data_IF_952210011345
#
_entry.id   IF_952210011345
#
_cell.length_a   1.000
_cell.length_b   1.000
_cell.length_c   1.000
_cell.angle_alpha   90.00
_cell.angle_beta   90.00
_cell.angle_gamma   90.00
#
_symmetry.space_group_name_H-M   'P 1'
#
loop_
_entity.id
_entity.type
_entity.pdbx_description
1 polymer ?
#
# COMPACT_ATOMS: atom_id res chain seq x y z
N UNK A 1 -5.12 -9.39 12.21
CA UNK A 1 -4.45 -8.91 11.90
C UNK A 1 -4.46 -7.82 11.02
N UNK A 2 -3.19 -6.64 11.33
CA UNK A 2 -3.72 -5.33 10.53
C UNK A 2 -2.38 -4.95 9.47
N UNK A 3 -2.88 -4.85 8.48
CA UNK A 3 -1.39 -4.46 7.45
C UNK A 3 -2.07 -2.82 6.80
N UNK A 4 -0.43 -2.50 6.20
CA UNK A 4 -0.42 -1.17 6.10
C UNK A 4 0.18 -1.42 4.33
N UNK A 5 0.10 -0.59 3.59
CA UNK A 5 0.05 -0.63 2.54
C UNK A 5 0.69 0.91 2.11
N UNK A 6 1.73 1.37 1.13
CA UNK A 6 2.36 2.15 1.06
C UNK A 6 2.61 2.51 -0.49
N UNK A 7 1.18 2.91 -1.66
CA UNK A 7 1.57 3.28 -2.72
C UNK A 7 2.22 4.36 -3.61
N UNK A 8 2.42 4.58 -4.80
CA UNK A 8 3.31 5.63 -4.91
C UNK A 8 2.82 6.72 -5.26
N UNK A 9 1.61 7.10 -4.76
CA UNK A 9 1.04 8.50 -4.66
C UNK A 9 1.54 9.22 -3.87
N UNK A 10 1.12 10.41 -3.54
CA UNK A 10 1.11 11.62 -2.75
C UNK A 10 1.13 11.05 -1.10
N UNK A 11 2.29 11.05 -0.71
CA UNK A 11 2.06 10.80 0.84
C UNK A 11 2.67 12.00 1.64
N UNK A 12 1.62 12.46 2.63
CA UNK A 12 2.17 13.32 3.62
C UNK A 12 3.08 12.65 4.72
N UNK A 13 4.18 13.21 4.91
CA UNK A 13 5.70 12.14 5.22
C UNK A 13 5.13 12.22 6.96
N UNK A 14 4.71 13.36 7.51
CA UNK A 14 4.25 13.45 9.17
C UNK A 14 3.11 12.90 9.47
N UNK A 15 2.58 13.29 8.72
CA UNK A 15 0.84 11.97 8.95
C UNK A 15 0.94 10.69 8.73
N UNK A 16 2.17 10.03 7.43
CA UNK A 16 2.24 9.14 7.54
C UNK A 16 3.41 8.31 8.68
N UNK A 17 4.20 8.66 9.04
CA UNK A 17 4.99 8.12 9.98
C UNK A 17 4.33 8.34 11.23
N UNK A 18 3.64 9.14 11.36
CA UNK A 18 2.82 9.44 13.15
C UNK A 18 2.04 7.87 12.71
N UNK A 19 1.00 7.83 11.63
CA UNK A 19 0.10 6.57 11.86
C UNK A 19 1.31 5.39 12.06
N UNK A 20 1.84 5.18 11.52
CA UNK A 20 3.16 3.71 11.51
C UNK A 20 3.22 3.80 12.71
N UNK A 21 3.87 4.42 13.90
CA UNK A 21 4.24 4.63 14.91
C UNK A 21 3.00 3.99 16.06
N UNK A 22 2.12 4.69 15.84
CA UNK A 22 0.56 4.50 16.49
C UNK A 22 -0.22 3.57 16.10
N UNK A 23 -0.62 2.98 15.05
CA UNK A 23 -1.47 2.50 14.95
C UNK A 23 -1.15 0.53 14.81
N UNK A 24 0.13 -0.26 14.85
CA UNK A 24 0.26 -0.93 15.41
C UNK A 24 0.48 -2.26 14.14
N UNK A 25 0.72 -1.80 13.04
CA UNK A 25 0.94 -2.71 12.00
C UNK A 25 1.76 -3.62 11.90
N UNK A 26 1.15 -4.92 11.62
CA UNK A 26 2.14 -6.63 11.66
C UNK A 26 2.95 -5.99 10.49
N UNK A 27 2.35 -5.89 9.49
CA UNK A 27 3.10 -6.23 8.57
C UNK A 27 2.84 -4.90 7.42
N UNK A 28 4.25 -4.19 7.15
CA UNK A 28 4.02 -3.12 6.04
C UNK A 28 4.64 -3.39 4.52
N UNK A 29 3.88 -3.11 3.22
CA UNK A 29 3.84 -3.51 2.16
C UNK A 29 3.96 -1.91 1.71
N UNK A 30 5.37 -2.23 0.36
CA UNK A 30 5.85 -0.83 -0.63
C UNK A 30 5.31 -1.53 -2.03
N UNK A 31 4.14 -0.58 -2.35
CA UNK A 31 4.05 -0.78 -3.83
C UNK A 31 4.75 -0.09 -4.60
N UNK A 32 5.38 -0.66 -5.69
CA UNK A 32 5.97 0.19 -6.79
C UNK A 32 6.75 1.51 -6.03
N UNK A 33 6.67 2.61 -6.27
CA UNK A 33 7.37 3.66 -5.81
C UNK A 33 6.88 4.02 -4.55
N UNK A 34 6.46 3.88 -3.70
CA UNK A 34 5.71 4.00 -2.38
C UNK A 34 7.10 3.64 -1.34
N UNK A 35 8.05 2.62 -2.55
CA UNK A 35 9.24 2.18 -1.41
C UNK A 35 10.07 3.75 -1.46
N UNK A 36 9.89 4.50 -2.33
CA UNK A 36 10.28 5.73 -1.73
C UNK A 36 10.22 6.95 -0.89
N UNK A 37 8.72 6.74 -0.20
CA UNK A 37 8.34 7.18 1.08
C UNK A 37 9.56 6.47 1.90
N UNK A 38 9.74 4.89 2.16
CA UNK A 38 9.96 4.52 3.38
C UNK A 38 11.45 4.79 3.32
N UNK A 39 12.24 4.73 2.32
CA UNK A 39 13.64 5.61 2.05
C UNK A 39 13.95 6.95 3.01
N UNK A 40 13.04 7.57 2.65
CA UNK A 40 12.49 9.14 3.44
C UNK A 40 12.32 8.88 4.68
N UNK A 41 11.76 7.60 4.97
CA UNK A 41 11.31 7.69 6.26
C UNK A 41 12.29 7.11 7.30
N UNK A 42 13.46 6.52 6.60
CA UNK A 42 14.41 5.71 7.11
C UNK A 42 13.48 4.61 7.77
N UNK A 43 12.41 3.88 7.28
CA UNK A 43 11.47 2.49 7.53
C UNK A 43 11.83 1.74 6.89
N UNK A 44 12.08 0.30 7.23
CA UNK A 44 12.35 -0.76 6.55
C UNK A 44 10.62 -1.47 5.92
N UNK A 45 10.31 -1.63 5.25
CA UNK A 45 8.86 -2.73 4.85
C UNK A 45 9.35 -3.64 4.70
N UNK A 46 8.47 -4.16 5.55
CA UNK A 46 8.34 -5.87 4.86
C UNK A 46 8.49 -6.53 3.99
N UNK A 47 7.78 -6.24 2.97
CA UNK A 47 7.16 -6.69 1.61
C UNK A 47 7.33 -5.63 1.08
N UNK A 48 7.98 -5.85 -0.39
CA UNK A 48 8.32 -5.07 -1.58
C UNK A 48 7.75 -5.66 -2.84
N UNK A 49 6.65 -5.14 -3.39
CA UNK A 49 5.63 -5.19 -4.56
C UNK A 49 5.96 -4.48 -5.76
N UNK A 50 6.30 -4.47 -7.03
CA UNK A 50 5.89 -3.87 -8.17
C UNK A 50 6.96 -4.62 -9.58
N UNK A 51 6.85 -3.91 -10.51
CA UNK A 51 7.87 -3.47 -11.82
C UNK A 51 9.02 -2.89 -11.40
N UNK A 52 9.14 -1.76 -10.39
CA UNK A 52 10.03 -1.08 -10.43
C UNK A 52 10.40 0.01 -11.12
N UNK A 53 9.91 0.04 -12.08
CA UNK A 53 10.19 0.97 -13.61
C UNK A 53 9.70 2.51 -12.92
N UNK A 54 9.25 3.15 -12.25
CA UNK A 54 8.68 3.78 -11.36
C UNK A 54 9.58 4.53 -9.49
N UNK A 55 10.33 3.35 -9.56
CA UNK A 55 10.73 3.46 -8.43
C UNK A 55 12.72 3.94 -8.87
N UNK A 56 12.80 5.12 -7.69
CA UNK A 56 14.25 5.65 -7.84
C UNK A 56 15.36 4.41 -7.91
N UNK A 57 16.28 4.03 -8.61
CA UNK A 57 17.57 3.83 -8.64
C UNK A 57 18.41 3.24 -7.44
N UNK A 58 18.24 4.16 -6.60
CA UNK A 58 19.43 4.06 -5.72
C UNK A 58 18.12 3.70 -4.45
N UNK A 59 17.43 3.54 -4.59
CA UNK A 59 16.74 3.86 -3.46
C UNK A 59 16.26 2.06 -3.73
N UNK A 60 15.92 1.74 -4.69
CA UNK A 60 15.77 0.07 -4.73
C UNK A 60 17.53 -0.42 -4.73
N UNK A 61 18.12 0.31 -4.68
CA UNK A 61 19.53 -0.45 -4.44
C UNK A 61 19.88 -0.50 -3.27
N UNK A 62 19.63 0.35 -2.23
CA UNK A 62 19.61 0.51 -0.52
C UNK A 62 18.48 -0.90 0.27
N UNK A 63 17.63 -1.04 -0.24
CA UNK A 63 16.46 -2.04 0.16
C UNK A 63 17.08 -3.73 -0.43
N UNK A 64 17.64 -3.82 -2.50
CA UNK A 64 17.50 -4.99 -2.23
C UNK A 64 18.59 -6.30 -2.00
N UNK A 65 19.70 -5.77 -1.13
CA UNK A 65 20.22 -6.98 -0.34
C UNK A 65 19.94 -7.30 0.40
N UNK A 66 18.65 -6.53 1.26
CA UNK A 66 18.35 -6.75 2.40
C UNK A 66 17.57 -8.22 2.55
N UNK A 67 18.00 -9.26 3.16
CA UNK A 67 17.51 -10.89 3.53
C UNK A 67 15.97 -10.60 3.76
N UNK A 68 15.43 -9.74 4.66
CA UNK A 68 14.64 -9.97 5.67
C UNK A 68 13.35 -8.97 4.91
N UNK A 69 13.59 -8.70 3.54
CA UNK A 69 12.27 -8.02 3.05
C UNK A 69 12.32 -9.08 1.69
N UNK A 70 10.83 -9.20 1.67
CA UNK A 70 9.98 -10.50 0.62
C UNK A 70 10.20 -9.21 -0.50
N UNK A 71 10.46 -9.88 -1.83
CA UNK A 71 10.46 -9.21 -2.94
C UNK A 71 9.92 -9.97 -3.87
N UNK A 72 8.74 -9.03 -4.51
CA UNK A 72 7.50 -9.68 -5.35
C UNK A 72 7.85 -8.91 -6.31
N UNK A 73 8.89 -9.24 -7.33
CA UNK A 73 8.86 -8.33 -8.82
C UNK A 73 8.03 -8.99 -9.89
N UNK A 74 7.32 -7.54 -10.13
CA UNK A 74 5.70 -8.12 -11.35
C UNK A 74 6.23 -7.96 -12.60
N UNK A 75 5.45 -8.82 -13.48
CA UNK A 75 5.60 -8.33 -15.12
C UNK A 75 4.99 -7.08 -15.42
N UNK A 76 5.20 -6.64 -15.88
CA UNK A 76 4.71 -4.83 -16.39
C UNK A 76 3.15 -5.32 -16.99
N UNK A 77 3.36 -6.19 -17.63
CA UNK A 77 2.53 -6.55 -19.23
C UNK A 77 0.93 -7.14 -18.02
N UNK A 78 1.48 -7.74 -17.03
CA UNK A 78 -0.25 -8.12 -16.43
C UNK A 78 -1.12 -7.11 -16.06
N UNK A 79 -2.33 -7.90 -15.86
CA UNK A 79 -3.59 -7.01 -15.86
C UNK A 79 -3.61 -6.53 -14.26
N UNK A 80 -2.95 -7.22 -12.88
CA UNK A 80 -3.41 -6.55 -12.01
C UNK A 80 -2.10 -5.20 -12.04
N UNK A 81 -2.74 -3.94 -11.16
CA UNK A 81 -2.09 -3.06 -10.49
C UNK A 81 -1.00 -3.40 -9.78
N UNK A 82 -0.25 -3.18 -9.41
CA UNK A 82 0.64 -3.35 -7.76
C UNK A 82 -0.18 -3.19 -6.77
N UNK A 83 -0.75 -2.07 -6.89
CA UNK A 83 -1.88 -1.88 -5.02
C UNK A 83 -2.63 -3.15 -5.19
N UNK A 84 -3.20 -3.46 -6.14
CA UNK A 84 -4.26 -4.42 -6.31
C UNK A 84 -3.27 -5.92 -5.85
N UNK A 85 -2.14 -6.25 -6.65
CA UNK A 85 -1.34 -7.56 -5.71
C UNK A 85 -1.07 -7.29 -4.70
N UNK A 86 -0.53 -6.26 -3.52
CA UNK A 86 -0.48 -5.82 -2.41
C UNK A 86 -1.91 -6.06 -1.60
N UNK A 87 -2.59 -5.70 -2.04
CA UNK A 87 -3.84 -5.88 -1.49
C UNK A 87 -4.07 -7.62 -1.16
N UNK A 88 -3.97 -8.49 -2.59
CA UNK A 88 -4.82 -10.10 -2.78
C UNK A 88 -3.27 -10.68 -1.83
N UNK A 89 -2.65 -9.87 -1.80
CA UNK A 89 -0.72 -10.68 -1.10
C UNK A 89 -1.76 -10.58 0.46
N UNK A 90 -1.93 -8.91 1.16
CA UNK A 90 -2.43 -9.01 2.32
C UNK A 90 -3.75 -9.70 2.78
N UNK A 91 -4.22 -10.15 2.11
CA UNK A 91 -5.68 -10.70 2.44
C UNK A 91 -4.86 -12.62 2.48
N UNK A 92 -4.11 -12.92 1.73
CA UNK A 92 -3.35 -14.18 1.93
C UNK A 92 -2.92 -14.53 3.10
N UNK A 93 -2.40 -13.56 3.17
CA UNK A 93 -1.94 -13.51 4.61
C UNK A 93 -2.69 -13.28 5.85
N UNK A 94 -3.91 -13.22 5.37
CA UNK A 94 -4.60 -13.09 6.98
C UNK A 94 -5.00 -11.97 7.46
N UNK A 95 -5.12 -10.72 6.54
CA UNK A 95 -5.45 -9.46 7.20
C UNK A 95 -7.08 -9.60 7.58
N UNK A 96 -6.93 -8.78 8.54
CA UNK A 96 -8.92 -8.56 8.80
C UNK A 96 -8.92 -6.83 8.77
N UNK A 97 -8.03 -6.41 9.02
CA UNK A 97 -7.79 -4.78 8.52
C UNK A 97 -6.70 -4.11 7.39
N UNK A 98 -6.82 -3.80 5.92
CA UNK A 98 -6.04 -3.12 5.22
C UNK A 98 -5.74 -1.62 5.61
N UNK A 99 -4.68 -0.95 5.45
CA UNK A 99 -4.83 0.56 5.09
C UNK A 99 -4.19 0.85 3.93
N UNK A 100 -4.24 1.66 3.36
CA UNK A 100 -3.46 2.06 2.16
C UNK A 100 -3.13 3.32 2.31
N UNK A 101 -1.79 4.01 2.07
CA UNK A 101 -1.23 5.33 1.99
C UNK A 101 -0.60 5.47 0.55
N UNK A 102 -0.94 6.51 0.19
CA UNK A 102 -0.39 7.11 -1.56
C UNK A 102 -1.25 6.82 -2.11
N UNK A 103 -2.71 6.14 -1.87
CA UNK A 103 -3.39 6.28 -3.49
C UNK A 103 -4.07 7.10 -3.18
N UNK A 104 -3.93 8.28 -2.79
CA UNK A 104 -5.13 9.72 -3.36
C UNK A 104 -3.34 10.34 -4.25
N UNK A 105 -3.62 11.47 -4.71
CA UNK A 105 -3.32 12.75 -5.14
C UNK A 105 -3.58 13.35 -6.52
N UNK A 106 -2.49 13.50 -7.07
CA UNK A 106 -3.37 14.98 -8.35
C UNK A 106 -4.11 14.37 -9.43
N UNK A 107 -3.71 12.69 -9.73
CA UNK A 107 -4.12 12.35 -10.72
C UNK A 107 -5.49 11.27 -10.36
N UNK A 108 -6.68 12.04 -10.42
CA UNK A 108 -8.40 11.56 -10.68
C UNK A 108 -8.56 10.26 -10.77
N UNK A 109 -7.78 10.02 -11.91
CA UNK A 109 -7.97 8.83 -12.70
C UNK A 109 -7.35 7.72 -11.90
N UNK A 110 -6.12 7.44 -11.21
CA UNK A 110 -5.55 6.75 -10.29
C UNK A 110 -5.80 6.11 -8.97
N UNK A 111 -6.83 7.70 -8.37
CA UNK A 111 -7.47 7.63 -7.44
C UNK A 111 -8.88 6.53 -7.56
N UNK A 112 -9.55 7.07 -8.57
CA UNK A 112 -10.78 6.49 -8.92
C UNK A 112 -10.15 5.07 -9.15
N UNK A 113 -9.24 4.72 -9.76
CA UNK A 113 -8.50 3.38 -9.49
C UNK A 113 -8.53 2.54 -8.62
N UNK A 114 -8.39 3.34 -7.70
CA UNK A 114 -7.53 2.76 -6.24
C UNK A 114 -9.39 2.52 -5.26
N UNK A 115 -9.86 3.74 -5.86
CA UNK A 115 -11.07 3.18 -5.26
C UNK A 115 -12.01 2.18 -5.04
N UNK A 116 -11.73 1.66 -6.61
CA UNK A 116 -12.03 0.47 -7.12
C UNK A 116 -12.17 -0.94 -6.49
N UNK A 117 -10.62 -0.60 -5.72
CA UNK A 117 -9.98 -1.83 -5.46
C UNK A 117 -10.68 -1.77 -3.58
N UNK A 118 -10.57 -1.03 -3.50
CA UNK A 118 -11.31 -1.47 -2.02
C UNK A 118 -12.60 -2.14 -1.72
N UNK A 119 -13.31 -2.62 -3.12
CA UNK A 119 -14.59 -3.30 -3.03
C UNK A 119 -13.94 -5.00 -2.78
N UNK A 120 -12.48 -5.20 -3.31
CA UNK A 120 -12.34 -6.42 -2.93
C UNK A 120 -11.98 -6.64 -1.57
N UNK A 121 -12.07 -5.96 -0.31
CA UNK A 121 -12.68 -5.93 0.78
C UNK A 121 -13.85 -6.90 1.20
N UNK A 122 -14.69 -6.34 0.54
CA UNK A 122 -16.37 -6.69 0.28
C UNK A 122 -15.79 -8.13 0.17
N UNK A 123 -15.36 -8.14 -0.70
CA UNK A 123 -15.50 -9.77 -1.28
C UNK A 123 -15.31 -10.82 -0.65
N UNK A 124 -14.02 -10.47 0.84
CA UNK A 124 -13.42 -11.35 1.28
C UNK A 124 -13.39 -10.85 2.83
N UNK A 125 -14.49 -9.83 2.97
CA UNK A 125 -14.62 -9.51 4.95
C UNK A 125 -13.47 -9.13 5.01
N UNK A 126 -12.87 -7.98 4.52
CA UNK A 126 -11.50 -7.32 4.91
C UNK A 126 -11.83 -6.52 5.02
N UNK A 127 -11.96 -5.56 6.29
CA UNK A 127 -11.87 -3.97 6.21
C UNK A 127 -10.53 -3.34 5.23
N UNK A 128 -11.03 -2.46 4.46
CA UNK A 128 -9.78 -2.23 3.62
C UNK A 128 -10.17 0.02 3.38
N UNK A 129 -9.49 0.82 4.10
CA UNK A 129 -9.72 1.85 3.65
C UNK A 129 -8.08 2.46 3.13
N UNK A 130 -9.03 3.77 2.91
CA UNK A 130 -7.66 4.34 2.06
C UNK A 130 -7.19 5.79 2.81
N UNK A 131 -7.02 5.99 2.68
CA UNK A 131 -6.20 7.48 3.78
C UNK A 131 -5.05 8.66 3.50
N UNK A 132 -5.63 9.87 3.71
CA UNK A 132 -4.35 10.61 3.91
C UNK A 132 -4.35 11.78 5.19
N UNK A 133 -4.10 12.74 5.10
CA UNK A 133 -3.96 13.52 5.85
C UNK A 133 -5.41 14.34 6.25
N UNK A 134 -6.25 14.32 4.95
CA UNK A 134 -7.32 14.93 4.69
C UNK A 134 -8.51 13.81 4.60
N UNK A 135 -8.45 12.88 3.98
CA UNK A 135 -9.53 11.54 3.97
C UNK A 135 -9.41 10.94 4.42
N UNK A 136 -10.64 10.19 4.40
CA UNK A 136 -10.40 8.51 4.85
C UNK A 136 -11.48 7.91 4.02
N UNK A 137 -11.56 7.00 3.00
CA UNK A 137 -12.36 6.60 1.71
C UNK A 137 -12.73 5.05 2.28
N UNK A 138 -13.71 4.66 2.42
CA UNK A 138 -14.34 3.04 2.35
C UNK A 138 -15.25 2.71 1.60
N UNK A 139 -15.45 1.59 1.29
CA UNK A 139 -16.55 0.96 0.32
C UNK A 139 -17.21 0.28 1.18
N UNK A 140 -18.52 0.24 1.04
CA UNK A 140 -19.47 -0.21 2.39
C UNK A 140 -21.06 -0.95 0.95
N UNK A 141 -21.42 -2.50 1.57
CA UNK A 141 -22.57 -2.92 0.77
C UNK A 141 -23.62 -2.99 1.78
N UNK A 142 -23.31 -2.38 2.45
CA UNK A 142 -24.54 -2.43 3.59
C UNK A 142 -24.90 -1.00 4.82
N UNK A 143 -25.60 -0.92 5.38
CA UNK A 143 -25.73 0.31 6.48
C UNK A 143 -24.81 -0.35 7.26
N UNK A 144 -24.27 1.46 7.53
CA UNK A 144 -23.33 1.29 8.84
C UNK A 144 -23.76 1.40 10.18
N UNK A 145 -25.87 2.03 10.05
CA UNK A 145 -26.22 1.54 11.80
C UNK A 145 -26.59 0.74 12.05
#
# INVERSE_FOLDING_TARGET
MKLLIVSGGYTDFDFAIDLIKKSGFEIIIAADSGLNFFKAADITPDVVVGDFDSVNQEVLSYYRDNEFIDFHVLNPEKDDTDTEYAIRFAIEKGADSITILGGTGTRLDHVMGNITLLGIGIEYDVSIEMIDAFNRIRVFNKSLL
#
